data_IF_954436862094
#
_entry.id   IF_954436862094
#
_cell.length_a   1.000
_cell.length_b   1.000
_cell.length_c   1.000
_cell.angle_alpha   90.00
_cell.angle_beta   90.00
_cell.angle_gamma   90.00
#
_symmetry.space_group_name_H-M   'P 1'
#
loop_
_entity.id
_entity.type
_entity.pdbx_description
1 polymer ?
#
# COMPACT_ATOMS: atom_id res chain seq x y z
N UNK A 1 12.33 4.04 -8.24
CA UNK A 1 12.74 5.64 -8.67
C UNK A 1 14.15 5.50 -9.03
N UNK A 2 14.63 4.20 -9.51
CA UNK A 2 15.98 3.66 -9.67
C UNK A 2 17.45 5.04 -9.28
N UNK A 3 17.37 5.18 -8.12
CA UNK A 3 17.97 6.30 -7.41
C UNK A 3 18.75 5.63 -6.40
N UNK A 4 17.90 4.32 -6.61
CA UNK A 4 18.78 3.27 -5.09
C UNK A 4 19.60 1.65 -5.85
N UNK A 5 20.74 1.47 -6.50
CA UNK A 5 20.78 0.21 -7.24
C UNK A 5 20.95 -0.88 -6.36
N UNK A 6 21.88 -0.31 -5.28
CA UNK A 6 22.31 -1.06 -4.20
C UNK A 6 21.44 -1.32 -3.23
N UNK A 7 20.61 -0.56 -2.93
CA UNK A 7 19.33 -1.37 -2.65
C UNK A 7 18.25 -2.57 -3.04
N UNK A 8 18.49 -1.82 -4.04
CA UNK A 8 17.48 -2.85 -4.98
C UNK A 8 18.49 -4.06 -5.05
N UNK A 9 19.13 -4.00 -5.38
CA UNK A 9 20.34 -5.41 -5.49
C UNK A 9 20.64 -6.24 -4.24
N UNK A 10 20.40 -5.69 -2.99
CA UNK A 10 19.81 -6.08 -1.89
C UNK A 10 18.82 -6.98 -1.50
N UNK A 11 17.81 -5.86 -2.08
CA UNK A 11 16.38 -7.00 -2.03
C UNK A 11 16.44 -8.40 -2.96
N UNK A 12 16.82 -7.73 -4.22
CA UNK A 12 16.69 -9.03 -5.67
C UNK A 12 17.85 -9.82 -4.75
N UNK A 13 18.77 -9.84 -3.59
CA UNK A 13 19.77 -10.71 -3.39
C UNK A 13 18.73 -11.76 -2.24
N UNK A 14 17.92 -11.21 -1.62
CA UNK A 14 17.15 -11.55 -0.15
C UNK A 14 16.13 -12.24 -1.07
N UNK A 15 15.38 -12.08 -1.79
CA UNK A 15 14.21 -12.59 -2.84
C UNK A 15 14.57 -13.97 -3.29
N UNK A 16 16.24 -14.15 -3.61
CA UNK A 16 16.92 -15.15 -4.43
C UNK A 16 17.08 -16.27 -3.15
N UNK A 17 17.41 -15.25 -1.64
CA UNK A 17 17.65 -16.16 -0.71
C UNK A 17 17.04 -17.14 -0.25
N UNK A 18 15.22 -17.01 -0.82
CA UNK A 18 14.23 -17.45 0.08
C UNK A 18 14.30 -19.13 -0.34
N UNK A 19 13.57 -20.12 0.62
CA UNK A 19 14.19 -21.33 1.06
C UNK A 19 12.88 -22.01 -0.31
N UNK A 20 11.68 -21.11 -0.56
CA UNK A 20 11.19 -21.39 -1.77
C UNK A 20 10.90 -20.15 -2.94
N UNK A 21 11.31 -20.69 -4.01
CA UNK A 21 11.71 -19.70 -5.22
C UNK A 21 10.44 -19.23 -5.52
N UNK A 22 10.82 -17.82 -6.20
CA UNK A 22 9.69 -17.00 -6.60
C UNK A 22 9.29 -17.63 -8.08
N UNK A 23 8.38 -17.69 -8.08
CA UNK A 23 8.04 -18.13 -9.59
C UNK A 23 7.98 -17.24 -10.86
N UNK A 24 8.30 -15.58 -10.57
CA UNK A 24 8.34 -14.89 -11.44
C UNK A 24 8.66 -13.46 -10.47
N UNK A 25 9.72 -12.95 -10.86
CA UNK A 25 10.16 -11.35 -10.31
C UNK A 25 10.20 -10.18 -11.24
N UNK A 26 8.97 -9.13 -10.85
CA UNK A 26 9.26 -7.95 -12.18
C UNK A 26 9.87 -6.61 -11.89
N UNK A 27 10.64 -6.08 -12.08
CA UNK A 27 11.03 -4.91 -12.00
C UNK A 27 10.74 -3.91 -12.78
N UNK A 28 10.12 -2.97 -12.49
CA UNK A 28 9.68 -1.78 -12.65
C UNK A 28 10.14 -0.56 -12.84
N UNK A 29 10.75 -0.22 -13.94
CA UNK A 29 11.70 1.36 -14.18
C UNK A 29 10.47 2.46 -14.36
N UNK A 30 10.07 3.28 -13.66
CA UNK A 30 8.67 4.14 -13.15
C UNK A 30 9.14 5.35 -13.68
N UNK A 31 9.36 5.80 -15.02
CA UNK A 31 9.76 7.15 -15.33
C UNK A 31 11.59 6.93 -15.07
N UNK A 32 12.25 6.14 -14.96
CA UNK A 32 13.39 6.06 -14.58
C UNK A 32 14.04 4.93 -15.57
N UNK A 33 15.68 4.64 -16.13
CA UNK A 33 16.35 3.58 -16.66
C UNK A 33 16.08 2.32 -15.68
N UNK A 34 16.12 1.22 -16.40
CA UNK A 34 16.62 0.20 -15.68
C UNK A 34 17.43 -0.98 -16.57
N UNK A 35 18.02 -0.16 -17.90
CA UNK A 35 19.27 -0.58 -18.60
C UNK A 35 20.74 -0.78 -17.91
N UNK A 36 20.81 0.39 -17.07
CA UNK A 36 21.97 0.85 -16.56
C UNK A 36 21.78 -0.49 -14.73
N UNK A 37 21.01 -0.69 -14.92
CA UNK A 37 20.88 -2.23 -13.41
C UNK A 37 21.28 -3.23 -13.64
N UNK A 38 22.53 -3.55 -13.37
CA UNK A 38 23.25 -4.80 -13.12
C UNK A 38 21.88 -6.08 -12.52
N UNK A 39 20.89 -6.25 -13.52
CA UNK A 39 19.95 -6.97 -13.12
C UNK A 39 19.89 -8.96 -12.91
N UNK A 40 19.65 -9.38 -12.72
CA UNK A 40 19.85 -11.02 -12.22
C UNK A 40 18.91 -11.29 -13.35
N UNK A 41 19.49 -12.16 -14.43
CA UNK A 41 18.92 -12.90 -15.47
C UNK A 41 17.40 -13.47 -15.11
N UNK A 42 16.70 -13.88 -13.78
CA UNK A 42 15.96 -14.23 -13.75
C UNK A 42 15.14 -13.27 -13.37
N UNK A 43 14.98 -11.85 -12.99
CA UNK A 43 14.03 -10.55 -13.14
C UNK A 43 13.66 -9.86 -14.66
N UNK A 44 12.45 -10.27 -14.28
CA UNK A 44 11.98 -9.67 -15.78
C UNK A 44 11.81 -8.01 -15.38
N UNK A 45 12.33 -7.48 -16.40
CA UNK A 45 13.13 -5.68 -16.22
C UNK A 45 11.82 -5.16 -17.31
N UNK A 46 10.80 -4.00 -17.24
CA UNK A 46 10.40 -3.18 -17.45
C UNK A 46 9.88 -1.99 -17.13
N UNK A 47 10.52 -1.48 -18.69
CA UNK A 47 10.68 0.38 -18.69
C UNK A 47 9.51 0.72 -19.47
N UNK A 48 9.13 2.11 -18.49
CA UNK A 48 8.32 2.70 -18.46
C UNK A 48 8.87 4.00 -19.17
N UNK A 49 8.22 4.65 -20.11
CA UNK A 49 8.81 6.19 -20.49
C UNK A 49 8.85 7.81 -19.38
N UNK A 50 7.47 7.44 -18.96
CA UNK A 50 7.20 8.49 -17.57
C UNK A 50 7.06 7.55 -16.25
N UNK A 51 6.99 8.80 -15.20
CA UNK A 51 6.68 8.15 -14.15
C UNK A 51 4.78 8.32 -13.92
N UNK A 52 4.75 7.30 -13.69
CA UNK A 52 2.31 7.27 -13.69
C UNK A 52 2.33 7.04 -12.03
N UNK A 53 2.99 7.47 -11.48
CA UNK A 53 3.19 6.96 -9.98
C UNK A 53 3.45 5.83 -9.62
N UNK A 54 2.95 5.38 -7.96
CA UNK A 54 3.09 3.78 -7.42
C UNK A 54 2.37 3.15 -8.00
N UNK A 55 1.13 3.77 -8.11
CA UNK A 55 -0.30 2.84 -8.58
C UNK A 55 0.23 2.29 -10.03
N UNK A 56 0.28 3.50 -11.14
CA UNK A 56 0.82 2.98 -12.36
C UNK A 56 2.03 1.89 -12.73
N UNK A 57 2.64 2.01 -11.55
CA UNK A 57 4.08 1.37 -11.73
C UNK A 57 3.75 -0.36 -11.33
N UNK A 58 2.56 -0.44 -10.22
CA UNK A 58 2.32 -1.82 -9.57
C UNK A 58 1.55 -1.92 -10.65
N UNK A 59 0.70 -1.31 -11.21
CA UNK A 59 -0.45 -1.52 -12.25
C UNK A 59 0.24 -2.81 -13.60
N UNK A 60 1.29 -1.91 -13.66
CA UNK A 60 2.14 -2.61 -14.92
C UNK A 60 2.86 -3.72 -13.84
N UNK A 61 3.51 -3.75 -13.05
CA UNK A 61 3.89 -5.50 -12.69
C UNK A 61 2.63 -6.31 -12.41
N UNK A 62 1.65 -5.64 -12.00
CA UNK A 62 0.51 -6.47 -11.62
C UNK A 62 -0.40 -7.43 -13.36
N UNK A 63 0.19 -6.54 -14.43
CA UNK A 63 0.04 -6.97 -15.73
C UNK A 63 0.66 -8.36 -16.34
N UNK A 64 1.83 -8.57 -15.87
CA UNK A 64 2.93 -9.30 -15.60
C UNK A 64 2.36 -10.22 -15.17
N UNK A 65 2.06 -10.09 -13.93
CA UNK A 65 1.32 -11.12 -13.00
C UNK A 65 0.23 -11.63 -12.97
N UNK A 66 -0.55 -11.35 -13.90
CA UNK A 66 -2.41 -11.73 -13.73
C UNK A 66 -2.55 -13.12 -13.01
N UNK A 67 -1.27 -13.83 -13.93
CA UNK A 67 -1.70 -15.57 -13.46
C UNK A 67 -0.83 -15.98 -12.39
N UNK A 68 -0.78 -15.68 -11.52
CA UNK A 68 0.08 -15.67 -10.15
C UNK A 68 -1.07 -16.01 -9.01
N UNK A 69 -0.58 -17.30 -8.36
CA UNK A 69 -1.85 -17.31 -7.08
C UNK A 69 -1.44 -16.24 -5.59
N UNK A 70 -0.51 -15.48 -6.01
CA UNK A 70 -0.17 -14.80 -4.99
C UNK A 70 0.76 -13.80 -5.60
N UNK A 71 0.84 -12.12 -5.19
CA UNK A 71 1.55 -11.59 -5.85
C UNK A 71 2.40 -10.76 -4.23
N UNK A 72 3.66 -10.76 -4.13
CA UNK A 72 4.28 -10.25 -3.41
C UNK A 72 4.75 -8.71 -3.72
N UNK A 73 4.34 -7.16 -3.41
CA UNK A 73 4.63 -6.29 -3.47
C UNK A 73 5.95 -5.69 -2.53
N UNK A 74 7.13 -5.51 -3.25
CA UNK A 74 7.98 -4.21 -1.93
C UNK A 74 8.73 -3.54 -2.63
N UNK A 75 8.65 -2.22 -1.60
CA UNK A 75 9.46 -1.41 -2.08
C UNK A 75 10.87 -1.72 -2.10
N UNK A 76 11.99 -0.56 -3.12
CA UNK A 76 12.89 -1.04 -3.90
C UNK A 76 14.23 -0.70 -3.04
N UNK A 77 13.83 -0.36 -1.53
CA UNK A 77 14.78 -0.39 -0.52
C UNK A 77 14.53 -0.96 0.83
N UNK A 78 13.87 -1.88 0.71
CA UNK A 78 13.46 -3.05 1.90
C UNK A 78 14.22 -3.74 1.53
N UNK A 79 14.60 -4.85 2.67
CA UNK A 79 15.13 -6.13 2.47
C UNK A 79 14.23 -6.95 3.44
N UNK A 80 14.25 -8.92 3.01
CA UNK A 80 13.75 -9.55 3.50
C UNK A 80 14.41 -10.26 4.42
N UNK A 81 14.16 -10.18 5.65
CA UNK A 81 15.50 -10.80 6.75
C UNK A 81 15.27 -12.31 6.75
N UNK A 82 14.13 -13.21 6.62
CA UNK A 82 14.02 -14.26 7.17
C UNK A 82 14.21 -15.19 5.37
N UNK A 83 14.69 -15.94 5.61
CA UNK A 83 14.94 -16.80 3.93
C UNK A 83 13.82 -17.89 4.01
N UNK A 84 12.44 -18.21 4.73
CA UNK A 84 11.79 -18.63 4.75
C UNK A 84 9.99 -18.22 5.02
N UNK A 85 10.31 -16.52 4.26
CA UNK A 85 9.34 -15.98 4.24
C UNK A 85 7.89 -16.55 2.74
N UNK A 86 8.51 -16.80 1.91
CA UNK A 86 7.95 -17.01 0.58
C UNK A 86 7.13 -18.22 1.00
N UNK A 87 7.73 -19.45 2.29
CA UNK A 87 6.93 -20.41 2.77
C UNK A 87 5.98 -20.42 3.92
N UNK A 88 6.24 -19.31 4.85
CA UNK A 88 5.25 -18.31 5.67
C UNK A 88 4.06 -17.74 4.98
N UNK A 89 4.45 -17.39 4.34
CA UNK A 89 3.35 -16.59 3.16
C UNK A 89 2.44 -17.79 2.59
N UNK A 90 3.05 -18.65 1.95
CA UNK A 90 1.99 -19.74 1.56
C UNK A 90 1.05 -20.45 2.45
N UNK A 91 2.00 -21.11 3.51
CA UNK A 91 1.18 -21.29 4.49
C UNK A 91 -0.14 -20.52 5.26
N UNK A 92 -0.03 -19.48 5.07
CA UNK A 92 -1.09 -18.69 5.60
C UNK A 92 -2.03 -18.61 4.90
N UNK A 93 -1.94 -18.74 3.34
CA UNK A 93 -3.49 -18.83 2.47
C UNK A 93 -3.66 -19.92 2.44
N UNK A 94 -2.99 -21.28 2.52
CA UNK A 94 -3.46 -22.27 2.60
C UNK A 94 -4.58 -22.70 3.87
N UNK A 95 -3.93 -22.30 4.97
CA UNK A 95 -4.79 -22.15 6.10
C UNK A 95 -6.18 -21.28 6.18
N UNK A 96 -6.09 -20.04 5.32
CA UNK A 96 -7.31 -19.33 5.24
C UNK A 96 -7.44 -18.91 3.62
N UNK A 97 -8.75 -19.15 2.83
CA UNK A 97 -8.79 -19.22 1.43
C UNK A 97 -9.77 -18.36 1.48
N UNK A 98 -10.00 -17.46 2.27
CA UNK A 98 -11.07 -16.12 2.25
C UNK A 98 -9.51 -15.20 2.75
N UNK A 99 -8.53 -15.26 2.57
CA UNK A 99 -7.37 -14.05 2.81
C UNK A 99 -6.93 -13.57 1.57
N UNK A 100 -6.99 -12.56 1.32
CA UNK A 100 -7.09 -11.53 0.34
C UNK A 100 -5.16 -10.23 0.70
N UNK A 101 -5.50 -10.08 1.77
CA UNK A 101 -3.97 -9.38 1.84
C UNK A 101 -3.26 -9.41 3.17
N UNK A 102 -2.04 -9.75 3.28
CA UNK A 102 -1.29 -9.98 4.27
C UNK A 102 -0.12 -8.77 4.53
N UNK A 103 -0.33 -8.21 5.24
CA UNK A 103 0.65 -7.24 5.39
C UNK A 103 2.05 -7.27 6.18
N UNK A 104 3.32 -7.13 5.76
CA UNK A 104 4.57 -7.06 6.30
C UNK A 104 4.76 -6.47 7.85
N UNK A 105 5.62 -6.42 8.77
CA UNK A 105 6.24 -5.83 9.61
C UNK A 105 7.61 -4.87 9.13
N UNK A 106 7.04 -3.71 8.56
CA UNK A 106 7.94 -3.04 8.66
C UNK A 106 8.91 -2.18 9.80
N UNK A 107 10.19 -2.16 9.72
CA UNK A 107 11.22 -2.29 11.04
C UNK A 107 12.59 -1.05 10.18
N UNK A 108 13.13 -0.61 11.31
CA UNK A 108 14.76 -0.46 10.47
C UNK A 108 15.74 -1.28 10.96
N UNK A 109 16.91 -0.53 10.88
CA UNK A 109 18.31 -1.67 10.81
C UNK A 109 18.11 -2.21 12.63
N UNK A 110 17.76 -1.72 13.24
CA UNK A 110 17.51 -1.64 14.74
C UNK A 110 16.47 -2.80 14.95
N UNK A 111 15.13 -2.88 14.70
CA UNK A 111 14.53 -4.01 14.40
C UNK A 111 13.54 -2.95 14.78
N UNK A 112 13.51 -1.79 14.99
CA UNK A 112 12.43 -0.77 15.66
C UNK A 112 11.01 -0.46 14.54
N UNK A 113 10.00 -0.67 14.86
CA UNK A 113 9.09 -0.47 14.18
C UNK A 113 8.74 0.68 14.37
N UNK A 114 8.11 2.09 13.30
CA UNK A 114 7.94 2.97 13.92
C UNK A 114 6.31 3.07 14.08
N UNK A 115 5.51 3.71 15.10
CA UNK A 115 3.90 3.71 14.91
C UNK A 115 2.96 3.60 13.42
N UNK A 116 3.69 4.89 12.71
CA UNK A 116 3.16 4.91 11.63
C UNK A 116 3.23 3.87 11.23
N UNK A 117 4.11 2.68 11.05
CA UNK A 117 3.64 0.89 10.25
C UNK A 117 3.34 0.09 10.93
N UNK A 118 2.15 0.60 12.03
CA UNK A 118 1.47 0.09 12.57
C UNK A 118 -0.15 -0.38 11.80
N UNK A 119 -0.76 -1.09 11.66
CA UNK A 119 -2.02 -0.73 10.88
C UNK A 119 -2.92 -1.02 11.61
N UNK A 120 -3.10 -0.34 13.08
CA UNK A 120 -3.76 -0.10 14.18
C UNK A 120 -3.85 1.08 14.44
N UNK A 121 -5.36 2.01 14.84
CA UNK A 121 -5.01 3.53 15.33
C UNK A 121 -4.85 3.82 16.77
N UNK A 122 -4.67 2.66 17.50
CA UNK A 122 -3.87 2.81 18.45
C UNK A 122 -2.78 1.35 18.86
N UNK A 123 -1.78 1.66 18.05
CA UNK A 123 -1.34 1.01 17.59
C UNK A 123 0.19 1.09 19.33
N UNK A 124 -0.03 -0.46 20.12
CA UNK A 124 0.70 -0.20 21.25
C UNK A 124 1.92 -1.52 20.43
N UNK A 125 1.80 -2.45 20.77
CA UNK A 125 2.34 -3.27 19.96
C UNK A 125 2.45 -3.60 18.75
N UNK A 126 4.09 -3.70 18.43
CA UNK A 126 4.04 -4.22 16.61
C UNK A 126 4.01 -5.39 16.53
N UNK A 127 4.90 -5.92 17.77
CA UNK A 127 4.29 -7.50 17.51
C UNK A 127 3.08 -8.09 17.26
N UNK A 128 1.83 -7.64 17.78
CA UNK A 128 0.61 -8.14 17.59
C UNK A 128 0.39 -8.13 16.58
N UNK A 129 0.07 -9.74 15.80
CA UNK A 129 -0.21 -9.93 14.26
C UNK A 129 -2.26 -9.76 14.42
N UNK A 130 -2.68 -10.19 13.22
CA UNK A 130 -3.91 -10.94 13.39
C UNK A 130 -5.01 -10.20 12.25
N UNK A 131 -6.27 -9.55 12.18
CA UNK A 131 -7.06 -9.15 11.30
C UNK A 131 -6.51 -7.51 11.60
N UNK A 132 -6.46 -6.70 10.43
CA UNK A 132 -6.93 -5.22 10.47
C UNK A 132 -7.70 -4.83 9.45
N UNK A 133 -8.23 -3.42 9.21
CA UNK A 133 -8.71 -3.30 8.76
C UNK A 133 -7.84 -2.21 7.07
N UNK A 134 -6.78 -1.91 7.18
CA UNK A 134 -5.67 -1.62 6.24
C UNK A 134 -4.18 -2.28 6.27
N UNK A 135 -3.67 -2.10 5.21
CA UNK A 135 -1.92 -2.63 5.06
C UNK A 135 -1.24 -1.31 4.59
N UNK A 136 0.43 -1.62 4.90
CA UNK A 136 1.22 -0.51 4.18
C UNK A 136 1.40 -0.78 2.83
N UNK A 137 1.94 -0.06 2.03
CA UNK A 137 2.46 -0.03 0.82
C UNK A 137 3.85 -0.44 0.59
N UNK A 138 5.20 -0.77 1.54
CA UNK A 138 6.15 -1.07 1.90
C UNK A 138 6.50 -2.63 1.48
N UNK A 139 5.60 -3.09 2.07
CA UNK A 139 5.52 -4.94 1.79
C UNK A 139 4.11 -5.27 1.88
N UNK A 140 3.88 -6.23 1.02
CA UNK A 140 2.78 -6.91 1.16
C UNK A 140 2.09 -8.22 0.29
N UNK A 141 1.39 -8.91 0.73
CA UNK A 141 1.22 -9.91 -0.32
C UNK A 141 -0.74 -9.84 -0.48
N UNK A 142 -0.88 -9.68 -1.91
CA UNK A 142 -2.36 -10.18 -2.86
C UNK A 142 -2.63 -11.29 -3.36
N UNK A 143 -3.63 -11.68 -3.08
CA UNK A 143 -4.30 -13.09 -3.71
C UNK A 143 -4.70 -12.24 -5.06
N UNK A 144 -4.31 -13.40 -6.07
CA UNK A 144 -4.35 -13.04 -6.97
C UNK A 144 -5.76 -13.55 -7.51
N UNK A 145 -7.00 -14.18 -6.67
CA UNK A 145 -8.18 -14.26 -6.75
C UNK A 145 -8.95 -13.19 -6.34
N UNK A 146 -8.22 -12.13 -4.93
CA UNK A 146 -8.87 -11.38 -4.73
C UNK A 146 -9.03 -10.09 -5.71
N UNK A 147 -7.85 -9.79 -6.78
CA UNK A 147 -7.45 -8.91 -7.38
C UNK A 147 -8.05 -9.35 -8.61
N UNK A 148 -8.66 -10.21 -8.96
CA UNK A 148 -9.47 -10.77 -10.55
C UNK A 148 -10.92 -9.96 -9.68
N UNK A 149 -11.31 -10.40 -8.62
CA UNK A 149 -12.43 -9.54 -8.11
C UNK A 149 -12.67 -8.34 -8.11
N UNK A 150 -11.77 -7.64 -7.36
CA UNK A 150 -11.82 -6.15 -7.08
C UNK A 150 -11.18 -5.46 -7.98
N UNK A 151 -10.36 -6.09 -8.90
CA UNK A 151 -9.38 -4.90 -10.22
C UNK A 151 -8.25 -4.36 -8.98
N UNK A 152 -7.45 -3.50 -10.21
CA UNK A 152 -6.00 -3.08 -9.22
C UNK A 152 -5.65 -1.70 -8.71
N UNK A 153 -4.87 -1.33 -8.79
CA UNK A 153 -4.28 -0.47 -8.14
C UNK A 153 -5.39 0.85 -8.72
N UNK A 154 -6.08 1.81 -7.93
CA UNK A 154 -6.86 3.37 -8.58
C UNK A 154 -5.39 3.76 -9.06
N UNK A 155 -5.44 3.84 -10.40
CA UNK A 155 -4.36 4.64 -10.97
C UNK A 155 -4.18 5.95 -11.40
N UNK A 156 -5.74 6.49 -10.83
CA UNK A 156 -5.99 8.14 -10.67
C UNK A 156 -5.39 8.54 -9.48
N UNK A 157 -4.85 7.51 -8.48
CA UNK A 157 -4.27 8.49 -7.28
C UNK A 157 -2.79 9.01 -6.99
N UNK A 158 -2.16 8.46 -8.13
CA UNK A 158 -0.83 8.62 -8.10
C UNK A 158 0.33 7.74 -6.87
N UNK A 159 0.06 8.16 -6.19
CA UNK A 159 0.50 8.31 -4.68
C UNK A 159 -0.15 8.72 -3.53
N UNK A 160 -0.35 7.72 -2.25
CA UNK A 160 -1.15 8.07 -1.53
C UNK A 160 -2.24 7.63 -1.70
N UNK A 161 -3.01 6.94 -0.30
CA UNK A 161 -4.62 6.27 -0.40
C UNK A 161 -4.74 4.93 -0.91
N UNK A 162 -4.16 4.70 -2.04
CA UNK A 162 -4.13 3.55 -2.85
C UNK A 162 -3.93 2.19 -2.30
N UNK A 163 -3.66 2.17 -0.91
CA UNK A 163 -3.76 1.37 0.01
C UNK A 163 -4.65 0.90 0.47
N UNK A 164 -5.56 1.86 1.21
CA UNK A 164 -6.55 2.20 1.93
C UNK A 164 -8.01 2.00 0.50
N UNK A 165 -7.78 2.71 -0.38
CA UNK A 165 -8.85 2.24 -1.17
C UNK A 165 -8.87 0.76 -1.78
N UNK A 166 -7.97 -0.11 -2.12
CA UNK A 166 -7.77 -1.40 -1.80
C UNK A 166 -8.26 -1.99 -1.09
N UNK A 167 -7.60 -1.88 0.34
CA UNK A 167 -8.63 -2.29 1.80
C UNK A 167 -9.77 -2.34 1.79
N UNK A 168 -10.23 -1.37 1.55
CA UNK A 168 -11.86 -0.93 1.23
C UNK A 168 -12.47 -2.03 0.12
N UNK A 169 -12.11 -1.51 -0.94
CA UNK A 169 -12.16 -3.16 -1.69
C UNK A 169 -12.51 -4.22 -1.20
N UNK A 170 -11.26 -4.50 -0.94
CA UNK A 170 -10.95 -6.49 -0.38
C UNK A 170 -12.06 -6.55 0.92
N UNK A 171 -12.06 -5.88 2.21
CA UNK A 171 -13.19 -5.87 3.04
C UNK A 171 -14.69 -6.09 2.36
N UNK A 172 -14.95 -5.07 1.67
CA UNK A 172 -16.98 -4.91 0.87
C UNK A 172 -16.41 -6.10 0.28
N UNK A 173 -15.48 -6.71 -0.78
CA UNK A 173 -15.65 -7.99 -1.21
C UNK A 173 -15.80 -9.28 -0.34
N UNK A 174 -15.70 -9.07 0.69
CA UNK A 174 -15.74 -10.10 2.16
C UNK A 174 -14.31 -10.32 2.41
N UNK A 175 -13.36 -9.92 1.73
CA UNK A 175 -11.79 -10.97 1.84
C UNK A 175 -11.35 -10.34 3.58
N UNK A 176 -10.22 -10.96 3.91
CA UNK A 176 -9.94 -10.39 4.86
C UNK A 176 -8.16 -10.26 4.83
N UNK A 177 -8.09 -9.13 5.58
CA UNK A 177 -6.53 -8.57 5.69
C UNK A 177 -5.75 -8.71 7.44
N UNK A 178 -4.79 -9.71 6.78
CA UNK A 178 -3.94 -9.67 8.29
C UNK A 178 -2.95 -9.21 8.36
N UNK A 179 -2.31 -8.49 9.45
CA UNK A 179 -1.05 -8.71 9.93
C UNK A 179 -0.19 -9.01 10.50
N UNK A 180 1.05 -9.52 9.74
CA UNK A 180 1.65 -10.46 9.73
C UNK A 180 3.20 -10.12 10.52
N UNK A 181 3.20 -9.84 11.69
CA UNK A 181 4.53 -9.07 12.34
C UNK A 181 5.75 -9.82 12.27
N UNK A 182 5.23 -11.73 12.01
CA UNK A 182 6.86 -12.62 12.08
C UNK A 182 7.61 -12.26 10.13
N UNK A 183 6.84 -12.05 9.43
CA UNK A 183 7.11 -11.69 7.75
C UNK A 183 7.50 -10.10 8.48
N UNK A 184 8.63 -9.76 7.76
CA UNK A 184 9.51 -8.88 8.26
C UNK A 184 10.11 -8.17 7.48
N UNK A 185 9.91 -7.46 6.45
CA UNK A 185 10.39 -6.46 5.83
C UNK A 185 11.43 -5.50 6.65
N UNK A 186 12.77 -5.16 6.53
CA UNK A 186 13.62 -4.35 7.33
C UNK A 186 14.15 -3.21 5.89
N UNK A 187 13.52 -1.77 6.39
CA UNK A 187 13.50 -0.58 5.71
C UNK A 187 13.87 0.77 6.32
N UNK A 188 14.78 1.34 5.63
CA UNK A 188 15.67 2.92 6.08
C UNK A 188 14.45 3.74 6.89
N UNK A 189 15.05 3.94 8.04
CA UNK A 189 14.62 5.03 8.83
C UNK A 189 14.49 6.24 7.98
N UNK A 190 13.15 6.55 7.36
CA UNK A 190 12.70 7.57 6.82
C UNK A 190 12.03 8.31 7.54
N UNK A 191 12.38 10.03 7.44
CA UNK A 191 11.49 10.88 7.68
C UNK A 191 10.64 11.01 6.68
N UNK A 192 9.17 11.32 6.87
CA UNK A 192 8.00 11.84 5.77
C UNK A 192 8.69 13.08 5.56
N UNK A 193 9.03 13.12 4.00
CA UNK A 193 9.41 14.61 3.73
C UNK A 193 7.97 14.78 3.11
N UNK A 194 7.64 15.91 4.14
CA UNK A 194 6.15 16.50 3.90
C UNK A 194 5.91 17.72 2.93
N UNK A 195 6.28 17.64 2.21
CA UNK A 195 6.36 18.90 1.16
C UNK A 195 4.99 19.43 0.12
N UNK A 196 5.08 20.50 -0.59
CA UNK A 196 3.81 20.55 -1.32
C UNK A 196 3.13 19.80 -1.77
N UNK A 197 3.55 19.18 -3.00
CA UNK A 197 3.30 17.68 -3.75
C UNK A 197 2.93 16.79 -2.81
N UNK A 198 3.51 16.50 -1.16
CA UNK A 198 2.31 15.03 -0.47
C UNK A 198 1.10 15.60 -0.20
N UNK A 199 1.27 16.65 0.31
CA UNK A 199 -0.02 17.82 0.96
C UNK A 199 -1.43 17.77 0.08
N UNK A 200 -0.62 18.41 -1.10
CA UNK A 200 -1.94 18.11 -1.87
C UNK A 200 -2.31 16.95 -2.57
N UNK A 201 -1.40 16.12 -3.02
CA UNK A 201 -1.62 14.53 -3.50
C UNK A 201 -2.76 13.76 -2.01
N UNK A 202 -2.20 14.00 -0.91
CA UNK A 202 -3.10 13.31 0.35
C UNK A 202 -4.14 14.05 0.45
N UNK A 203 -4.52 15.17 0.72
CA UNK A 203 -6.35 15.89 0.31
C UNK A 203 -6.32 15.54 -0.70
N UNK A 204 -5.85 15.63 -2.79
CA UNK A 204 -7.06 15.38 -3.09
C UNK A 204 -7.57 13.86 -3.21
N UNK A 205 -6.24 12.57 -2.99
CA UNK A 205 -6.59 11.66 -2.90
C UNK A 205 -7.87 11.07 -1.86
N UNK A 206 -7.90 11.68 -0.56
CA UNK A 206 -8.93 11.96 0.10
C UNK A 206 -10.57 12.36 0.05
N UNK A 207 -10.63 13.45 -1.19
CA UNK A 207 -11.56 13.33 -1.83
C UNK A 207 -11.84 12.16 -2.48
N UNK A 208 -10.63 11.84 -3.39
CA UNK A 208 -11.30 10.79 -4.05
C UNK A 208 -11.99 9.38 -3.79
N UNK A 209 -11.13 8.92 -2.79
CA UNK A 209 -11.46 8.10 -2.02
C UNK A 209 -13.33 8.08 -1.31
N UNK A 210 -13.28 9.24 -0.81
CA UNK A 210 -14.55 9.54 0.21
C UNK A 210 -15.54 9.78 -1.27
N UNK A 211 -15.73 10.11 -2.17
CA UNK A 211 -16.29 9.92 -3.09
C UNK A 211 -16.54 8.34 -3.58
N UNK A 212 -15.43 8.30 -4.14
CA UNK A 212 -15.76 6.31 -4.70
C UNK A 212 -16.54 5.23 -3.92
N UNK A 213 -15.70 5.43 -2.16
CA UNK A 213 -15.95 4.43 -1.20
C UNK A 213 -16.62 4.53 -0.31
N UNK A 214 -17.19 5.72 0.41
CA UNK A 214 -18.00 6.06 1.45
C UNK A 214 -19.13 6.14 1.24
N UNK A 215 -20.11 5.19 1.88
CA UNK A 215 -21.87 5.91 2.03
C UNK A 215 -22.07 7.55 2.35
N UNK A 216 -22.49 7.57 1.56
CA UNK A 216 -22.93 9.27 1.12
C UNK A 216 -23.01 9.84 2.90
N UNK A 217 -23.70 9.42 3.67
CA UNK A 217 -23.83 10.40 5.09
C UNK A 217 -22.41 10.39 5.68
N UNK A 218 -21.47 9.35 5.20
CA UNK A 218 -20.06 9.37 5.98
C UNK A 218 -19.23 10.00 5.12
N UNK A 219 -19.72 10.84 3.81
CA UNK A 219 -18.38 12.01 3.01
C UNK A 219 -18.12 12.84 4.23
N UNK A 220 -19.18 13.98 4.63
CA UNK A 220 -19.12 14.80 4.91
C UNK A 220 -18.54 14.55 6.52
N UNK A 221 -18.72 13.76 7.02
CA UNK A 221 -18.34 13.35 8.62
C UNK A 221 -16.83 13.16 8.05
N UNK A 222 -16.04 12.21 7.00
CA UNK A 222 -14.77 11.95 6.85
C UNK A 222 -13.55 12.70 6.70
N UNK A 223 -14.35 13.75 5.67
CA UNK A 223 -13.62 14.96 5.31
C UNK A 223 -13.28 16.05 6.37
N UNK A 224 -14.80 15.72 7.36
CA UNK A 224 -14.56 17.01 8.23
C UNK A 224 -13.71 16.45 9.44
N UNK A 225 -13.69 15.09 9.59
CA UNK A 225 -12.74 14.93 10.61
C UNK A 225 -11.27 15.22 10.13
N UNK A 226 -11.17 14.86 8.88
CA UNK A 226 -9.79 14.85 8.16
C UNK A 226 -9.06 16.41 8.31
N UNK A 227 -9.47 17.17 7.54
CA UNK A 227 -9.68 18.53 7.72
C UNK A 227 -9.70 19.42 9.05
N UNK A 228 -10.16 18.68 9.99
CA UNK A 228 -9.85 19.40 11.39
C UNK A 228 -8.31 18.73 11.79
N UNK A 229 -7.98 17.58 11.72
CA UNK A 229 -6.81 16.78 12.15
C UNK A 229 -5.69 17.78 11.11
N UNK A 230 -6.02 17.95 9.75
CA UNK A 230 -4.97 18.27 9.09
C UNK A 230 -4.22 20.04 9.74
N UNK A 231 -5.58 20.59 10.07
CA UNK A 231 -5.49 22.21 10.39
C UNK A 231 -4.47 22.06 11.87
N UNK A 232 -4.92 21.02 12.65
CA UNK A 232 -4.50 20.75 14.27
C UNK A 232 -3.07 20.31 13.99
N UNK A 233 -2.51 19.80 13.05
CA UNK A 233 -1.45 19.12 12.80
C UNK A 233 -0.22 19.44 12.03
N UNK A 234 -0.75 20.61 10.92
CA UNK A 234 0.42 21.25 9.93
C UNK A 234 0.27 22.93 10.66
N UNK A 235 1.56 23.10 10.85
CA UNK A 235 2.09 24.28 11.21
C UNK A 235 2.36 25.27 10.36
N UNK A 236 2.57 24.81 9.01
CA UNK A 236 2.87 25.62 7.64
C UNK A 236 2.02 25.86 6.58
N UNK A 237 2.15 27.50 6.98
CA UNK A 237 1.28 27.85 6.15
C UNK A 237 1.17 27.48 4.46
N UNK A 238 2.07 27.44 4.12
CA UNK A 238 2.14 27.01 2.35
C UNK A 238 1.69 25.68 2.25
N UNK A 239 2.21 24.30 3.31
CA UNK A 239 2.10 23.03 3.30
C UNK A 239 0.29 23.10 3.45
N UNK A 240 -0.48 24.04 4.22
CA UNK A 240 -2.42 24.26 4.65
C UNK A 240 -2.80 24.49 3.00
N UNK A 241 -1.88 25.71 2.53
CA UNK A 241 -2.49 26.21 0.89
C UNK A 241 -2.41 24.74 0.13
N UNK A 242 -1.16 23.91 -0.12
CA UNK A 242 -1.17 23.19 -1.06
C UNK A 242 -2.16 22.31 -0.81
N UNK A 243 -2.30 21.65 0.48
CA UNK A 243 -3.45 20.93 1.21
C UNK A 243 -5.00 21.49 0.49
N UNK A 244 -4.84 22.60 0.76
CA UNK A 244 -6.57 23.35 -0.22
C UNK A 244 -6.56 23.14 -1.60
N UNK A 245 -5.45 23.75 -1.69
CA UNK A 245 -5.86 23.11 -3.24
C UNK A 245 -5.78 21.57 -3.79
N UNK A 246 -5.41 20.65 -3.32
CA UNK A 246 -5.16 19.08 -3.48
C UNK A 246 -7.13 19.17 -3.06
N UNK A 247 -7.60 19.89 -2.15
CA UNK A 247 -9.12 19.35 -1.79
C UNK A 247 -9.81 20.00 -2.58
N UNK A 248 -9.38 20.68 -3.40
CA UNK A 248 -10.44 21.29 -4.17
C UNK A 248 -10.52 20.48 -5.81
N UNK A 249 -8.68 20.23 -5.74
CA UNK A 249 -9.09 19.52 -7.03
C UNK A 249 -9.45 18.17 -6.84
N UNK A 250 -9.58 17.16 -5.76
CA UNK A 250 -10.14 16.11 -5.34
C UNK A 250 -11.85 16.35 -5.58
N UNK A 251 -12.41 17.20 -5.86
CA UNK A 251 -13.58 17.66 -5.96
C UNK A 251 -14.47 18.09 -7.15
N UNK A 252 -13.12 18.68 -8.16
CA UNK A 252 -13.62 18.91 -9.96
C UNK A 252 -12.89 18.41 -10.77
N UNK A 253 -11.98 17.09 -10.48
CA UNK A 253 -11.38 16.00 -11.03
C UNK A 253 -12.29 14.97 -11.14
N UNK A 254 -12.07 14.13 -12.30
CA UNK A 254 -12.94 13.06 -12.34
C UNK A 254 -11.81 11.67 -11.49
N UNK A 255 -12.63 11.23 -10.48
CA UNK A 255 -11.84 10.18 -9.62
C UNK A 255 -12.16 9.07 -9.89
N UNK A 256 -12.68 8.33 -10.86
CA UNK A 256 -13.57 6.88 -10.93
C UNK A 256 -14.51 6.68 -10.31
N UNK A 257 -15.33 5.74 -11.00
CA UNK A 257 -16.49 4.79 -10.34
C UNK A 257 -16.48 5.52 -9.43
N UNK A 258 -18.08 5.43 -8.96
CA UNK A 258 -18.43 5.50 -7.30
C UNK A 258 -19.08 4.07 -7.31
N UNK A 259 -18.25 3.36 -6.38
CA UNK A 259 -18.76 1.97 -5.66
C UNK A 259 -18.72 2.14 -4.00
N UNK A 260 -19.82 2.54 -3.66
CA UNK A 260 -19.96 3.12 -2.09
C UNK A 260 -19.58 1.26 -1.74
N UNK A 261 -18.73 1.57 -0.35
CA UNK A 261 -18.59 0.33 0.48
C UNK A 261 -20.29 0.08 1.12
N UNK A 262 -21.17 -1.43 1.71
CA UNK A 262 -21.78 -1.40 1.91
C UNK A 262 -21.51 -1.26 3.61
N UNK A 263 -23.07 -1.30 4.43
CA UNK A 263 -23.45 -0.40 5.75
C UNK A 263 -22.20 -1.76 6.87
N UNK A 264 -22.72 -2.95 6.67
CA UNK A 264 -21.93 -4.09 7.09
C UNK A 264 -20.70 -4.50 7.08
N UNK A 265 -20.04 -3.48 5.56
CA UNK A 265 -18.25 -3.49 6.10
C UNK A 265 -17.96 -2.06 7.05
N UNK A 266 -18.74 -1.29 6.90
CA UNK A 266 -18.42 -0.27 7.42
C UNK A 266 -18.14 -0.75 9.55
N UNK A 267 -19.41 -1.66 9.60
CA UNK A 267 -19.87 -1.97 10.96
C UNK A 267 -18.65 -2.94 11.12
N UNK A 268 -18.47 -3.76 10.14
CA UNK A 268 -16.70 -4.41 10.32
C UNK A 268 -15.68 -4.13 10.61
N UNK A 269 -15.26 -2.80 9.96
CA UNK A 269 -14.55 -1.94 10.36
C UNK A 269 -14.26 -1.34 11.86
N UNK A 270 -15.65 -1.12 12.18
CA UNK A 270 -15.85 -0.70 13.74
C UNK A 270 -15.79 -1.21 14.63
N UNK A 271 -15.73 -2.14 14.28
CA UNK A 271 -15.75 -3.80 15.58
C UNK A 271 -14.08 -3.89 15.59
N UNK A 272 -13.49 -3.68 13.95
CA UNK A 272 -11.96 -3.78 13.87
C UNK A 272 -11.50 -2.82 14.80
N UNK A 273 -12.08 -1.77 15.16
CA UNK A 273 -11.37 -0.77 15.91
C UNK A 273 -10.64 0.52 14.73
N UNK A 274 -11.19 0.45 13.72
CA UNK A 274 -10.52 1.22 12.85
C UNK A 274 -12.07 1.48 12.01
N UNK A 275 -13.17 2.47 12.23
CA UNK A 275 -14.05 3.17 11.40
C UNK A 275 -13.45 3.71 10.01
N UNK A 276 -14.21 3.72 9.26
CA UNK A 276 -13.73 4.31 7.66
C UNK A 276 -13.58 6.14 7.56
N UNK A 277 -13.88 5.98 9.12
CA UNK A 277 -13.87 7.71 9.02
C UNK A 277 -12.78 8.26 9.70
N UNK A 278 -11.89 7.20 10.06
CA UNK A 278 -10.31 7.68 10.79
C UNK A 278 -9.64 6.80 10.18
#
# INVERSE_FOLDING_TARGET
MGTRPRELAALLASVAAQTTPATRTVVVGNGCSVADLELPSWVEAVQLAENLGVTGGRNVALAHLRDMDLVLDLDDDGLLVADTDFERITRLYEADPGLGIVGFRIADETGFTQRRHVPRLRAGDPMRGGTVTTFLGGAHVLSGKMLAQIGDWPASFFFSHEETDMAWRALDAGWKIVYAPELLLQHPRTSPARHAFFYRTNARNRVYLARRRLPAPLVPVYLGVWAALTVARTRDAAGLRAWCGGFAEGWRTPCGTRRPMRWSTVWKMTRLGRPPVL
#
